data_IF_955986036983
#
_entry.id   IF_955986036983
#
_cell.length_a   1.000
_cell.length_b   1.000
_cell.length_c   1.000
_cell.angle_alpha   90.00
_cell.angle_beta   90.00
_cell.angle_gamma   90.00
#
_symmetry.space_group_name_H-M   'P 1'
#
loop_
_entity.id
_entity.type
_entity.pdbx_description
1 polymer ?
#
# COMPACT_ATOMS: atom_id res chain seq x y z
N UNK A 1 -28.28 -3.48 -8.19
CA UNK A 1 -27.31 -1.91 -8.04
C UNK A 1 -27.36 -1.47 -7.23
N UNK A 2 -26.44 -0.77 -6.55
CA UNK A 2 -26.32 0.55 -5.61
C UNK A 2 -26.90 1.74 -6.18
N UNK A 3 -27.85 2.54 -5.86
CA UNK A 3 -27.99 3.77 -6.20
C UNK A 3 -27.44 4.41 -7.02
N UNK A 4 -27.63 4.90 -8.10
CA UNK A 4 -26.37 5.37 -8.60
C UNK A 4 -25.66 7.45 -7.86
N UNK A 5 -26.62 7.76 -7.49
CA UNK A 5 -26.26 8.92 -6.75
C UNK A 5 -26.47 8.80 -5.34
N UNK A 6 -25.34 8.21 -4.34
CA UNK A 6 -25.27 7.80 -2.85
C UNK A 6 -24.67 9.58 -2.48
N UNK A 7 -24.35 10.12 -1.59
CA UNK A 7 -24.19 11.34 -0.80
C UNK A 7 -22.25 10.65 -0.98
N UNK A 8 -21.55 11.35 -0.78
CA UNK A 8 -20.47 11.26 -0.37
C UNK A 8 -20.36 11.30 1.30
N UNK A 9 -20.19 10.41 2.27
CA UNK A 9 -19.69 11.57 3.20
C UNK A 9 -18.64 12.01 3.68
N UNK A 10 -19.20 13.17 4.89
CA UNK A 10 -17.58 13.63 4.84
C UNK A 10 -16.25 12.80 5.49
N UNK A 11 -15.62 12.89 4.65
CA UNK A 11 -14.10 12.23 5.07
C UNK A 11 -13.82 12.07 6.43
N UNK A 12 -13.90 13.34 6.93
CA UNK A 12 -13.84 13.29 8.41
C UNK A 12 -14.92 12.30 9.52
N UNK A 13 -15.94 12.09 8.67
CA UNK A 13 -16.64 10.73 9.30
C UNK A 13 -16.64 9.37 9.44
N UNK A 14 -15.03 9.06 8.83
CA UNK A 14 -14.41 7.59 8.90
C UNK A 14 -13.46 7.71 9.55
N UNK A 15 -13.41 6.80 10.62
CA UNK A 15 -12.18 6.24 11.72
C UNK A 15 -11.57 5.29 10.99
N UNK A 16 -10.49 5.70 10.39
CA UNK A 16 -9.45 4.91 10.13
C UNK A 16 -8.82 3.73 11.21
N UNK A 17 -8.93 2.56 11.11
CA UNK A 17 -8.68 1.22 12.38
C UNK A 17 -7.06 1.57 12.49
N UNK A 18 -7.05 1.44 13.97
CA UNK A 18 -5.96 1.70 14.70
C UNK A 18 -5.18 0.45 14.40
N UNK A 19 -5.58 -0.33 14.06
CA UNK A 19 -4.99 -1.45 13.67
C UNK A 19 -5.58 -2.42 12.75
N UNK A 20 -5.24 -3.11 12.02
CA UNK A 20 -5.94 -4.18 11.32
C UNK A 20 -5.09 -5.63 11.61
N UNK A 21 -5.44 -6.62 11.81
CA UNK A 21 -5.34 -7.67 12.62
C UNK A 21 -5.76 -9.23 10.99
N UNK A 22 -4.50 -10.12 10.49
CA UNK A 22 -4.97 -11.09 10.12
C UNK A 22 -4.42 -12.10 10.98
N UNK A 23 -4.08 -13.66 10.40
CA UNK A 23 -3.85 -14.76 11.01
C UNK A 23 -2.13 -14.50 11.66
N UNK A 24 -1.55 -13.61 10.53
CA UNK A 24 -0.14 -13.86 10.88
C UNK A 24 0.49 -12.21 10.67
N UNK A 25 -0.52 -11.23 10.34
CA UNK A 25 0.51 -9.49 10.23
C UNK A 25 -0.35 -8.98 11.00
N UNK A 26 0.08 -8.13 12.14
CA UNK A 26 -0.73 -7.01 12.54
C UNK A 26 -0.80 -5.59 11.36
N UNK A 27 -1.32 -5.06 11.17
CA UNK A 27 -1.06 -3.43 9.82
C UNK A 27 -1.52 -2.64 10.88
N UNK A 28 -0.02 -1.68 11.43
CA UNK A 28 -0.42 -0.26 12.38
C UNK A 28 -0.32 0.31 11.58
N UNK A 29 -0.99 1.74 11.67
CA UNK A 29 -0.82 2.69 11.17
C UNK A 29 0.56 3.62 11.60
N UNK A 30 1.51 4.04 10.74
CA UNK A 30 2.91 4.42 10.50
C UNK A 30 3.05 5.51 11.62
N UNK A 31 3.87 4.73 12.69
CA UNK A 31 4.46 6.00 13.64
C UNK A 31 6.02 6.40 13.80
N UNK A 32 6.23 7.48 14.25
CA UNK A 32 7.76 7.78 14.41
C UNK A 32 8.88 7.13 15.18
N UNK A 33 7.68 6.03 15.73
CA UNK A 33 8.15 4.93 16.58
C UNK A 33 9.12 3.89 16.07
N UNK A 34 8.55 3.85 15.07
CA UNK A 34 8.83 2.66 13.86
C UNK A 34 10.15 2.96 12.94
N UNK A 35 10.57 4.02 13.66
CA UNK A 35 11.75 4.67 12.38
C UNK A 35 12.96 3.51 12.05
N UNK A 36 13.70 2.91 13.42
CA UNK A 36 14.58 2.03 13.63
C UNK A 36 13.69 0.85 12.64
N UNK A 37 13.08 0.32 12.60
CA UNK A 37 12.16 -0.61 12.47
C UNK A 37 12.31 -0.27 10.67
N UNK A 38 11.20 0.72 10.53
CA UNK A 38 11.69 0.92 8.44
C UNK A 38 12.93 1.01 8.34
N UNK A 39 14.09 2.00 8.90
CA UNK A 39 15.28 2.08 8.71
C UNK A 39 16.15 0.31 8.44
N UNK A 40 15.88 -0.50 8.95
CA UNK A 40 16.52 -1.82 8.76
C UNK A 40 16.03 -2.68 7.15
N UNK A 41 14.20 -2.17 7.76
CA UNK A 41 13.87 -2.86 6.41
C UNK A 41 13.75 -2.17 5.08
N UNK A 42 13.77 -0.97 5.01
CA UNK A 42 14.13 -0.35 3.67
C UNK A 42 15.62 -0.49 3.62
N UNK A 43 16.38 0.28 3.93
CA UNK A 43 18.02 -0.06 3.64
C UNK A 43 18.51 -1.88 3.13
N UNK A 44 17.54 -2.88 3.96
CA UNK A 44 17.88 -3.86 3.28
C UNK A 44 17.10 -4.43 1.86
N UNK A 45 16.34 -3.43 1.31
CA UNK A 45 15.66 -3.77 0.55
C UNK A 45 15.71 -2.72 -0.12
N UNK A 46 16.84 -1.72 -0.48
CA UNK A 46 16.71 -0.83 -1.16
C UNK A 46 17.20 -1.00 -2.31
N UNK A 47 18.04 -1.97 -2.82
CA UNK A 47 18.46 -2.47 -4.07
C UNK A 47 16.63 -2.77 -4.84
N UNK A 48 16.05 -3.75 -4.43
CA UNK A 48 15.09 -4.10 -4.90
C UNK A 48 13.49 -3.37 -5.13
N UNK A 49 14.27 -2.55 -4.26
CA UNK A 49 12.71 -1.13 -3.89
C UNK A 49 13.06 0.25 -5.25
N UNK A 50 13.96 0.28 -5.25
CA UNK A 50 14.52 1.74 -6.07
C UNK A 50 13.95 1.53 -7.35
N UNK A 51 13.74 0.14 -8.35
CA UNK A 51 13.38 0.47 -9.68
C UNK A 51 11.87 0.90 -10.19
N UNK A 52 11.62 0.52 -8.71
CA UNK A 52 10.27 1.01 -8.72
C UNK A 52 9.47 2.39 -7.60
N UNK A 53 10.23 2.77 -7.10
CA UNK A 53 10.30 3.86 -6.43
C UNK A 53 11.09 5.30 -5.95
N UNK A 54 11.69 5.03 -7.21
CA UNK A 54 12.88 6.09 -7.37
C UNK A 54 12.72 7.15 -7.25
N UNK A 55 11.29 8.03 -7.65
CA UNK A 55 11.15 9.44 -7.17
C UNK A 55 10.72 9.73 -5.76
N UNK A 56 10.96 8.38 -4.96
CA UNK A 56 9.97 8.51 -3.85
C UNK A 56 11.13 7.99 -2.94
N UNK A 57 12.16 7.61 -2.89
CA UNK A 57 13.29 6.90 -2.18
C UNK A 57 14.36 7.91 -1.82
N UNK A 58 15.05 7.57 -1.00
CA UNK A 58 16.49 8.21 -0.56
C UNK A 58 17.83 7.63 -1.49
N UNK A 59 18.87 8.10 -1.17
CA UNK A 59 19.75 6.87 -1.50
C UNK A 59 20.04 5.74 -0.51
N UNK A 60 20.93 4.89 -0.28
CA UNK A 60 21.24 3.54 0.38
C UNK A 60 21.44 3.99 1.79
N UNK A 61 22.45 4.91 1.97
CA UNK A 61 22.66 5.41 3.37
C UNK A 61 21.33 6.46 4.29
N UNK A 62 20.49 7.08 3.35
CA UNK A 62 19.10 7.39 3.42
C UNK A 62 18.49 6.73 4.11
N UNK A 63 18.04 5.35 3.74
CA UNK A 63 17.24 4.56 3.70
C UNK A 63 17.49 3.67 5.02
N UNK A 64 18.90 3.62 5.50
CA UNK A 64 19.40 2.97 6.62
C UNK A 64 18.82 4.07 7.53
N UNK A 65 18.79 5.50 7.50
CA UNK A 65 19.47 5.93 8.77
C UNK A 65 17.79 6.38 9.23
N UNK A 66 17.59 5.88 10.52
CA UNK A 66 16.42 6.18 11.35
C UNK A 66 15.84 7.71 11.71
N UNK A 67 16.98 8.40 11.62
CA UNK A 67 16.32 9.99 11.64
C UNK A 67 15.67 10.10 10.19
N UNK A 68 16.46 9.96 8.97
CA UNK A 68 15.54 10.50 7.94
C UNK A 68 14.45 9.66 7.92
N UNK A 69 14.09 8.60 8.25
CA UNK A 69 12.79 8.03 8.34
C UNK A 69 12.09 8.33 9.14
N UNK A 70 12.62 8.93 10.21
CA UNK A 70 11.88 9.54 11.72
C UNK A 70 11.00 10.62 10.50
N UNK A 71 11.45 11.44 10.15
CA UNK A 71 10.98 12.65 9.23
C UNK A 71 9.75 12.25 8.17
N UNK A 72 10.29 11.32 7.62
CA UNK A 72 9.27 10.46 6.56
C UNK A 72 7.71 9.81 7.19
N UNK A 73 8.21 8.96 8.10
CA UNK A 73 7.07 8.79 8.62
C UNK A 73 6.33 10.28 9.81
N UNK A 74 6.88 11.05 10.18
CA UNK A 74 5.96 12.58 10.44
C UNK A 74 5.05 12.99 9.44
N UNK A 75 6.21 13.12 8.12
CA UNK A 75 5.46 13.41 6.92
C UNK A 75 4.07 12.65 6.60
N UNK A 76 4.20 11.31 7.17
CA UNK A 76 3.22 10.13 6.86
C UNK A 76 1.79 10.52 7.68
N UNK A 77 2.62 10.56 9.17
CA UNK A 77 0.95 10.66 9.93
C UNK A 77 0.29 12.25 9.83
N UNK A 78 1.49 13.26 9.41
CA UNK A 78 0.81 14.63 9.12
C UNK A 78 -0.49 14.14 7.91
N UNK A 79 0.09 13.18 6.70
CA UNK A 79 -1.13 13.01 6.10
C UNK A 79 -1.93 12.32 6.12
N UNK A 80 -1.72 11.26 6.86
CA UNK A 80 -3.21 11.05 7.73
C UNK A 80 -4.10 11.53 8.53
N UNK A 81 -3.64 12.37 9.09
CA UNK A 81 -4.34 13.65 9.74
C UNK A 81 -5.35 14.46 8.96
N UNK A 82 -4.23 14.99 7.75
CA UNK A 82 -5.10 15.14 6.32
C UNK A 82 -6.19 14.32 5.73
N UNK A 83 -6.21 13.56 5.87
CA UNK A 83 -7.00 12.42 4.86
C UNK A 83 -6.11 12.31 3.61
N UNK A 84 -5.13 12.67 3.41
CA UNK A 84 -4.90 12.73 1.79
C UNK A 84 -3.92 11.19 1.58
N UNK A 85 -3.46 10.55 2.75
CA UNK A 85 -2.75 9.05 2.62
C UNK A 85 -3.14 8.57 4.45
N UNK A 86 -3.26 7.15 4.12
CA UNK A 86 -3.33 6.38 5.07
C UNK A 86 -2.01 5.25 4.84
N UNK A 87 -0.92 5.23 5.67
CA UNK A 87 0.13 4.78 5.66
C UNK A 87 -0.09 3.35 6.83
N UNK A 88 0.33 2.32 6.58
CA UNK A 88 0.15 1.34 7.59
C UNK A 88 1.20 0.43 7.23
N UNK A 89 2.52 0.46 8.63
CA UNK A 89 3.27 -0.91 8.14
C UNK A 89 2.87 -1.69 8.63
N UNK A 90 3.40 -3.70 8.18
CA UNK A 90 3.21 -4.54 8.44
C UNK A 90 3.76 -5.51 9.16
N UNK A 91 2.99 -5.74 10.23
CA UNK A 91 4.11 -6.33 11.23
C UNK A 91 4.41 -7.80 11.48
N UNK A 92 5.40 -9.04 11.48
CA UNK A 92 5.18 -10.09 11.20
C UNK A 92 6.07 -10.52 12.74
N UNK A 93 5.34 -10.96 13.80
CA UNK A 93 6.04 -11.95 15.04
C UNK A 93 7.09 -10.79 15.53
N UNK A 94 6.58 -9.22 15.47
CA UNK A 94 7.35 -7.79 16.08
C UNK A 94 8.24 -7.42 14.97
N UNK A 95 8.44 -7.79 13.54
CA UNK A 95 9.36 -7.69 12.49
C UNK A 95 8.54 -6.74 11.68
N UNK A 96 8.93 -5.49 11.33
CA UNK A 96 8.33 -5.06 9.62
C UNK A 96 8.51 -5.84 8.75
N UNK A 97 8.19 -5.84 8.28
CA UNK A 97 7.67 -6.93 6.82
C UNK A 97 7.51 -5.69 5.76
N UNK A 98 6.87 -4.95 5.70
CA UNK A 98 6.34 -3.78 4.45
C UNK A 98 5.84 -2.72 4.97
N UNK A 99 4.87 -2.40 3.86
CA UNK A 99 3.92 -1.28 4.24
C UNK A 99 3.13 -1.03 3.36
N UNK A 100 1.63 -0.60 3.71
CA UNK A 100 0.43 -0.62 2.41
C UNK A 100 0.12 0.89 2.87
N UNK A 101 -0.19 1.84 2.00
CA UNK A 101 -0.42 2.83 1.66
C UNK A 101 -1.75 2.95 0.97
N UNK A 102 -2.59 3.45 1.29
CA UNK A 102 -4.15 3.81 0.74
C UNK A 102 -4.08 5.26 0.75
N UNK A 103 -4.38 5.57 -0.66
CA UNK A 103 -4.83 6.91 -0.74
C UNK A 103 -5.73 7.51 -1.10
N UNK A 104 -6.51 7.99 -0.95
CA UNK A 104 -8.06 7.76 -0.76
C UNK A 104 -8.50 9.62 -1.78
N UNK A 105 -9.16 8.92 -2.56
CA UNK A 105 -10.71 10.29 -3.69
C UNK A 105 -11.50 10.05 -2.53
N UNK A 106 -11.63 10.53 -1.66
CA UNK A 106 -12.71 10.21 -0.34
C UNK A 106 -14.61 10.50 -1.83
N UNK A 107 -14.61 11.88 -2.20
CA UNK A 107 -15.37 12.06 -3.08
C UNK A 107 -16.18 10.90 -4.45
N UNK A 108 -14.87 10.16 -4.73
CA UNK A 108 -15.23 9.23 -5.51
C UNK A 108 -15.46 7.45 -5.05
N UNK A 109 -15.36 7.45 -3.45
CA UNK A 109 -14.95 5.85 -2.83
C UNK A 109 -14.10 5.69 -3.45
N UNK A 110 -13.16 5.85 -3.68
CA UNK A 110 -12.00 5.54 -4.56
C UNK A 110 -10.40 5.55 -3.98
N UNK A 111 -9.86 4.31 -3.88
CA UNK A 111 -8.64 4.26 -3.50
C UNK A 111 -7.61 3.76 -4.25
N UNK A 112 -6.64 4.32 -3.99
CA UNK A 112 -5.30 4.00 -5.04
C UNK A 112 -4.21 3.28 -4.08
N UNK A 113 -4.00 2.11 -4.13
CA UNK A 113 -2.93 1.32 -3.40
C UNK A 113 -1.83 1.46 -3.66
N UNK A 114 -0.71 1.27 -2.88
CA UNK A 114 0.82 1.48 -3.25
C UNK A 114 1.27 0.43 -1.72
N UNK A 115 2.61 -0.23 -2.08
CA UNK A 115 2.79 -1.12 -1.31
C UNK A 115 4.42 -2.09 -1.28
N UNK A 116 5.12 -1.97 -0.67
CA UNK A 116 5.78 -2.41 -0.68
C UNK A 116 6.18 -4.07 0.27
N UNK A 117 7.08 -4.61 0.20
CA UNK A 117 7.41 -5.66 0.94
C UNK A 117 9.16 -6.08 0.61
N UNK A 118 9.74 -6.14 2.54
CA UNK A 118 11.04 -6.04 3.09
C UNK A 118 11.60 -7.23 1.96
N UNK A 119 12.69 -7.35 1.49
CA UNK A 119 13.58 -8.74 0.88
C UNK A 119 13.51 -9.75 1.55
N UNK A 120 13.86 -10.06 2.59
CA UNK A 120 13.85 -10.92 3.62
C UNK A 120 12.26 -11.51 3.36
N UNK A 121 11.23 -11.17 3.84
CA UNK A 121 9.87 -11.26 3.61
C UNK A 121 9.43 -11.49 2.62
N UNK A 122 9.96 -11.19 0.98
CA UNK A 122 9.13 -11.67 -0.27
C UNK A 122 9.06 -13.30 -0.28
N UNK A 123 8.00 -13.49 -0.95
CA UNK A 123 7.78 -14.78 -1.94
C UNK A 123 6.92 -15.78 -0.65
N UNK A 124 6.80 -15.53 1.27
CA UNK A 124 6.24 -16.00 1.93
C UNK A 124 4.53 -15.51 1.96
N UNK A 125 4.19 -14.77 1.12
CA UNK A 125 2.85 -14.63 1.30
C UNK A 125 1.97 -13.26 2.26
N UNK A 126 3.50 -12.43 2.45
CA UNK A 126 2.94 -11.49 3.38
C UNK A 126 2.48 -10.15 3.00
N UNK A 127 2.68 -9.72 1.46
CA UNK A 127 2.73 -8.97 0.70
C UNK A 127 1.23 -8.84 0.18
N UNK A 128 0.46 -10.30 -0.26
CA UNK A 128 -0.43 -10.43 -0.77
C UNK A 128 -1.78 -10.72 1.04
N UNK A 129 -1.06 -10.94 1.28
CA UNK A 129 -1.93 -10.71 3.20
C UNK A 129 -2.01 -9.83 3.31
N UNK A 130 -1.29 -8.64 3.06
CA UNK A 130 -1.25 -7.30 3.59
C UNK A 130 -2.06 -6.56 2.67
N UNK A 131 -1.75 -6.65 1.39
CA UNK A 131 -2.86 -5.89 0.26
C UNK A 131 -4.24 -6.34 0.57
N UNK A 132 -4.33 -7.69 0.81
CA UNK A 132 -5.82 -8.32 0.59
C UNK A 132 -6.64 -7.75 2.14
N UNK A 133 -5.59 -7.65 3.36
CA UNK A 133 -6.21 -7.17 4.45
C UNK A 133 -6.41 -5.69 4.29
N UNK A 134 -5.79 -5.02 3.92
CA UNK A 134 -6.15 -3.09 3.19
C UNK A 134 -6.89 -3.31 1.98
N UNK A 135 -7.35 -3.70 1.07
CA UNK A 135 -8.38 -3.59 0.26
C UNK A 135 -9.48 -3.89 1.64
N UNK A 136 -9.69 -5.24 2.03
CA UNK A 136 -11.03 -5.43 2.77
C UNK A 136 -10.92 -4.08 3.93
N UNK A 137 -10.12 -3.54 4.65
CA UNK A 137 -10.94 -2.29 5.53
C UNK A 137 -11.37 -1.21 4.38
N UNK A 138 -10.08 -0.72 3.38
CA UNK A 138 -10.85 0.29 2.44
C UNK A 138 -12.22 0.21 2.16
N UNK A 139 -12.95 -1.09 1.82
CA UNK A 139 -14.35 -1.71 1.31
C UNK A 139 -15.41 -1.74 2.74
N UNK A 140 -14.42 -2.23 3.83
CA UNK A 140 -15.45 -2.28 5.04
C UNK A 140 -15.43 -1.61 6.00
N UNK A 141 -14.38 -0.77 6.21
CA UNK A 141 -13.88 0.60 7.03
C UNK A 141 -14.05 1.71 6.72
N UNK A 142 -13.89 1.64 5.29
CA UNK A 142 -13.61 3.54 4.79
C UNK A 142 -14.51 3.76 3.79
N UNK A 143 -15.46 2.30 3.08
CA UNK A 143 -16.87 2.87 2.14
C UNK A 143 -16.13 2.87 1.11
N UNK A 144 -14.59 2.10 0.46
CA UNK A 144 -14.30 2.46 -1.10
C UNK A 144 -15.71 1.02 -1.77
N UNK A 145 -15.34 1.98 -2.83
CA UNK A 145 -16.36 1.18 -4.19
C UNK A 145 -15.06 0.73 -4.74
N UNK A 146 -14.29 1.55 -4.94
CA UNK A 146 -13.14 0.99 -5.92
C UNK A 146 -11.95 1.48 -5.47
N UNK A 147 -10.55 -0.07 -5.34
CA UNK A 147 -9.45 0.09 -4.93
C UNK A 147 -8.37 0.02 -6.68
N UNK A 148 -7.51 0.86 -6.81
CA UNK A 148 -7.10 0.48 -7.70
C UNK A 148 -5.09 0.49 -7.22
N UNK A 149 -4.65 0.16 -8.30
CA UNK A 149 -3.27 0.08 -7.95
C UNK A 149 -2.16 -0.06 -9.50
N UNK A 150 -1.28 0.31 -9.53
CA UNK A 150 -0.48 0.29 -10.57
C UNK A 150 1.15 -0.01 -10.29
N UNK A 151 1.84 -0.94 -11.61
CA UNK A 151 3.20 -0.92 -11.76
C UNK A 151 3.42 -0.60 -12.70
N UNK A 152 4.67 -0.42 -13.01
CA UNK A 152 5.56 -0.43 -14.38
C UNK A 152 5.81 -2.21 -15.09
N UNK A 153 5.66 -2.03 -16.32
CA UNK A 153 4.96 -3.36 -16.96
C UNK A 153 6.55 -4.45 -16.80
N UNK A 154 8.08 -4.10 -16.53
CA UNK A 154 8.65 -5.20 -15.80
C UNK A 154 8.44 -5.30 -14.38
N UNK A 155 7.36 -4.88 -13.91
CA UNK A 155 7.24 -5.12 -12.49
C UNK A 155 6.57 -6.44 -11.90
N UNK A 156 7.42 -8.00 -12.66
CA UNK A 156 6.87 -8.95 -12.71
C UNK A 156 6.18 -9.34 -11.16
N UNK A 157 7.11 -9.08 -10.25
CA UNK A 157 6.44 -9.13 -8.97
C UNK A 157 4.81 -8.94 -8.35
N UNK A 158 4.58 -7.52 -8.61
CA UNK A 158 3.30 -6.77 -8.68
C UNK A 158 2.82 -7.15 -9.42
N UNK A 159 2.83 -7.47 -10.42
CA UNK A 159 1.72 -8.22 -11.40
C UNK A 159 1.26 -9.97 -10.76
N UNK A 160 2.44 -9.98 -10.38
CA UNK A 160 2.10 -11.60 -9.46
C UNK A 160 1.19 -11.76 -8.62
N UNK A 161 1.30 -10.36 -7.48
CA UNK A 161 0.26 -10.35 -6.86
C UNK A 161 -0.70 -9.53 -7.08
N UNK A 162 -1.23 -8.98 -8.21
CA UNK A 162 -2.18 -8.55 -8.80
C UNK A 162 -3.45 -9.63 -9.57
N UNK A 163 -2.39 -10.38 -9.92
CA UNK A 163 -3.12 -11.44 -10.55
C UNK A 163 -3.71 -12.82 -9.27
N UNK A 164 -2.98 -12.60 -8.21
CA UNK A 164 -3.02 -13.60 -6.73
C UNK A 164 -4.71 -13.34 -6.72
N UNK A 165 -4.71 -11.88 -6.20
CA UNK A 165 -5.62 -11.13 -5.13
C UNK A 165 -6.94 -10.78 -6.47
N UNK A 166 -6.82 -11.60 -7.53
CA UNK A 166 -7.91 -11.35 -8.68
C UNK A 166 -8.42 -9.63 -9.16
N UNK A 167 -7.35 -8.82 -9.01
CA UNK A 167 -7.48 -7.46 -9.70
C UNK A 167 -7.51 -7.84 -11.55
N UNK A 168 -8.55 -7.09 -11.36
CA UNK A 168 -9.08 -6.85 -13.49
C UNK A 168 -8.30 -6.02 -14.06
N UNK A 169 -6.45 -5.85 -15.12
CA UNK A 169 -6.46 -4.99 -15.36
C UNK A 169 -7.52 -4.15 -16.23
N UNK A 170 -7.06 -2.46 -15.64
CA UNK A 170 -8.22 -1.47 -16.53
C UNK A 170 -7.57 -0.50 -17.62
N UNK A 171 -6.02 -0.67 -17.24
CA UNK A 171 -5.61 0.03 -18.34
C UNK A 171 -4.55 -0.55 -18.66
N UNK A 172 -3.44 -0.56 -19.33
CA UNK A 172 -1.99 -0.11 -20.21
C UNK A 172 -1.91 1.29 -20.69
N UNK A 173 -1.13 2.30 -19.72
CA UNK A 173 -0.45 3.57 -20.75
C UNK A 173 0.86 2.96 -21.43
N UNK A 174 0.93 2.92 -22.60
CA UNK A 174 2.26 3.02 -23.20
C UNK A 174 3.04 4.12 -22.64
N UNK A 175 4.62 3.92 -22.46
CA UNK A 175 5.62 4.16 -22.32
C UNK A 175 5.29 5.58 -20.50
N UNK A 176 4.06 4.91 -20.13
CA UNK A 176 3.56 5.41 -19.09
C UNK A 176 4.67 5.72 -17.69
N UNK A 177 5.37 5.22 -17.60
CA UNK A 177 6.25 4.41 -16.26
C UNK A 177 7.76 4.84 -16.65
N UNK A 178 8.44 5.92 -16.00
CA UNK A 178 10.01 6.11 -15.84
C UNK A 178 11.01 5.48 -15.22
N UNK A 179 12.16 4.51 -15.44
CA UNK A 179 12.88 3.77 -14.69
C UNK A 179 13.85 4.68 -14.67
N UNK A 180 14.40 4.75 -13.38
CA UNK A 180 15.57 5.41 -12.47
C UNK A 180 16.81 5.73 -13.59
N UNK A 181 16.95 4.61 -14.70
CA UNK A 181 17.77 5.00 -16.12
C UNK A 181 17.80 5.91 -17.18
N UNK A 182 16.28 6.34 -16.97
CA UNK A 182 15.24 6.84 -17.82
C UNK A 182 14.82 5.96 -19.14
N UNK A 183 14.97 4.72 -18.77
CA UNK A 183 14.27 4.23 -19.96
C UNK A 183 12.63 4.42 -19.14
N UNK A 184 11.90 4.93 -20.40
CA UNK A 184 10.07 4.53 -20.57
C UNK A 184 9.48 3.40 -20.68
N UNK A 185 8.89 3.15 -20.21
CA UNK A 185 8.02 1.45 -20.15
C UNK A 185 6.36 1.96 -19.84
N UNK A 186 5.53 0.71 -20.41
CA UNK A 186 4.40 0.94 -20.03
C UNK A 186 3.82 0.67 -18.33
N UNK A 187 3.22 1.49 -18.44
CA UNK A 187 2.34 1.64 -16.96
C UNK A 187 1.24 0.59 -17.25
N UNK A 188 1.06 -0.11 -15.90
CA UNK A 188 0.11 -1.20 -15.92
C UNK A 188 -1.19 -0.73 -15.29
N UNK A 189 -2.15 -0.36 -15.43
CA UNK A 189 -3.45 -0.46 -13.90
C UNK A 189 -4.40 -1.45 -13.76
N UNK A 190 -4.72 -1.20 -12.56
CA UNK A 190 -5.40 -2.51 -11.86
C UNK A 190 -6.63 -1.92 -11.28
N UNK A 191 -8.18 -3.05 -11.21
CA UNK A 191 -8.91 -2.43 -10.39
C UNK A 191 -9.60 -3.44 -9.59
N UNK A 192 -10.37 -3.14 -8.26
CA UNK A 192 -10.91 -4.39 -7.61
C UNK A 192 -12.52 -3.53 -7.47
N UNK A 193 -13.56 -3.61 -7.72
CA UNK A 193 -14.78 -3.22 -7.55
C UNK A 193 -15.76 -3.85 -6.44
N UNK A 194 -15.44 -5.36 -6.10
CA UNK A 194 -15.42 -6.13 -5.23
C UNK A 194 -14.81 -7.15 -4.41
N UNK A 195 -15.07 -7.25 -3.50
CA UNK A 195 -14.11 -7.92 -2.32
C UNK A 195 -14.73 -9.54 -2.47
N UNK A 196 -15.48 -9.90 -3.16
CA UNK A 196 -15.52 -11.33 -3.44
C UNK A 196 -14.65 -12.05 -4.44
N UNK A 197 -13.52 -11.24 -5.38
CA UNK A 197 -12.84 -11.50 -5.55
C UNK A 197 -11.79 -11.92 -5.01
N UNK A 198 -11.43 -11.27 -3.57
CA UNK A 198 -10.62 -11.49 -3.15
C UNK A 198 -9.89 -12.93 -2.72
N UNK A 199 -8.86 -13.98 -2.49
CA UNK A 199 -8.40 -14.75 -1.64
C UNK A 199 -9.14 -14.83 -0.18
N UNK A 200 -10.23 -15.96 0.31
CA UNK A 200 -10.54 -16.06 1.51
C UNK A 200 -9.20 -15.44 2.69
N UNK A 201 -9.39 -14.15 3.63
CA UNK A 201 -9.02 -13.71 4.26
C UNK A 201 -9.70 -13.30 5.71
N UNK A 202 -9.41 -13.65 7.04
CA UNK A 202 -10.62 -12.98 8.14
C UNK A 202 -9.61 -12.10 8.74
N UNK A 203 -9.96 -11.00 8.86
CA UNK A 203 -9.75 -9.85 9.45
C UNK A 203 -10.58 -8.69 10.24
N UNK A 204 -9.33 -8.64 11.61
CA UNK A 204 -10.21 -7.64 12.63
C UNK A 204 -9.63 -6.67 12.85
N UNK A 205 -10.37 -5.70 12.80
CA UNK A 205 -10.34 -4.41 13.22
C UNK A 205 -10.23 -3.81 15.00
N UNK A 206 -9.25 -3.22 15.03
CA UNK A 206 -9.48 -2.53 16.29
C UNK A 206 -9.13 -0.78 16.23
#
# INVERSE_FOLDING_TARGET
MPPPYARLKDPASYVPPRIVRTSRLDLCPASVDDAAAVAQARGESHAELVPWFHGTMGNPGQERDARWQSERLAEAAEAAQRRERLSYLAWASGVCVGAVDLIPQWRRGQFRLSYWVRSSACRQGYGAQAVNAMIRTAFGALDARLVTTGHAAPNTASAGLARTLGFRQIACQPLGYEMPDGLLVDGIAYAIEDIAVLPPLKVAWA
#
